data_IF_202659196225
#
_entry.id   IF_202659196225
#
_cell.length_a   1.000
_cell.length_b   1.000
_cell.length_c   1.000
_cell.angle_alpha   90.00
_cell.angle_beta   90.00
_cell.angle_gamma   90.00
#
_symmetry.space_group_name_H-M   'P 1'
#
loop_
_entity.id
_entity.type
_entity.pdbx_description
1 polymer ?
#
# COMPACT_ATOMS: atom_id res chain seq x y z
N UNK A 1 -43.20 -23.10 15.92
CA UNK A 1 -41.66 -22.17 14.99
C UNK A 1 -42.46 -23.54 14.15
N UNK A 2 -42.13 -23.40 12.91
CA UNK A 2 -42.16 -24.24 11.77
C UNK A 2 -40.57 -24.80 11.18
N UNK A 3 -40.34 -26.00 10.91
CA UNK A 3 -39.26 -26.23 10.53
C UNK A 3 -38.41 -25.91 9.59
N UNK A 4 -38.77 -25.25 8.91
CA UNK A 4 -38.45 -24.79 7.59
C UNK A 4 -37.33 -23.63 7.27
N UNK A 5 -37.90 -22.49 9.24
CA UNK A 5 -37.07 -21.35 8.88
C UNK A 5 -35.80 -21.10 9.63
N UNK A 6 -35.00 -22.49 9.90
CA UNK A 6 -34.04 -22.56 10.53
C UNK A 6 -33.36 -22.87 9.24
N UNK A 7 -33.39 -23.43 8.47
CA UNK A 7 -32.65 -24.16 7.26
C UNK A 7 -32.62 -22.36 5.98
N UNK A 8 -33.42 -21.97 5.96
CA UNK A 8 -33.88 -21.10 5.36
C UNK A 8 -32.83 -19.17 5.94
N UNK A 9 -33.01 -19.68 7.04
CA UNK A 9 -32.02 -18.27 8.09
C UNK A 9 -31.02 -19.12 8.25
N UNK A 10 -30.61 -20.27 7.77
CA UNK A 10 -28.74 -20.70 7.75
C UNK A 10 -27.86 -20.73 6.20
N UNK A 11 -29.14 -20.76 5.63
CA UNK A 11 -28.65 -20.55 4.04
C UNK A 11 -28.61 -19.11 4.02
N UNK A 12 -29.20 -18.14 4.03
CA UNK A 12 -29.12 -16.69 4.46
C UNK A 12 -28.25 -15.97 5.40
N UNK A 13 -28.00 -16.55 6.23
CA UNK A 13 -27.24 -16.33 6.94
C UNK A 13 -25.29 -16.79 6.46
N UNK A 14 -25.15 -17.45 5.61
CA UNK A 14 -24.51 -18.30 4.66
C UNK A 14 -24.28 -17.24 3.80
N UNK A 15 -24.85 -17.11 3.04
CA UNK A 15 -24.89 -15.76 2.31
C UNK A 15 -24.49 -14.08 2.48
N UNK A 16 -25.25 -13.88 3.59
CA UNK A 16 -25.14 -12.57 4.01
C UNK A 16 -25.12 -12.55 5.51
N UNK A 17 -23.75 -12.95 6.43
CA UNK A 17 -23.42 -13.41 7.79
C UNK A 17 -23.92 -11.16 8.57
N UNK A 18 -23.77 -10.12 7.66
CA UNK A 18 -23.98 -9.27 8.54
C UNK A 18 -24.87 -9.08 9.50
N UNK A 19 -26.68 -9.75 9.34
CA UNK A 19 -27.20 -9.88 10.89
C UNK A 19 -26.49 -11.23 11.84
N UNK A 20 -26.03 -11.62 11.47
CA UNK A 20 -25.58 -13.10 12.26
C UNK A 20 -24.66 -12.08 13.26
N UNK A 21 -23.53 -11.23 12.70
CA UNK A 21 -21.98 -10.32 13.39
C UNK A 21 -22.83 -8.76 14.23
N UNK A 22 -24.01 -8.51 13.50
CA UNK A 22 -24.84 -7.34 14.21
C UNK A 22 -25.42 -8.03 15.83
N UNK A 23 -26.52 -9.42 15.52
CA UNK A 23 -26.87 -9.63 16.48
C UNK A 23 -25.52 -9.85 17.75
N UNK A 24 -24.28 -10.23 17.31
CA UNK A 24 -23.05 -10.64 18.48
C UNK A 24 -22.65 -9.77 18.56
N UNK A 25 -22.38 -8.71 17.81
CA UNK A 25 -21.82 -7.54 18.49
C UNK A 25 -22.52 -6.79 19.15
N UNK A 26 -23.50 -6.15 19.05
CA UNK A 26 -24.43 -5.21 19.77
C UNK A 26 -25.19 -5.66 21.08
N UNK A 27 -25.66 -7.64 21.19
CA UNK A 27 -26.35 -8.24 22.26
C UNK A 27 -24.79 -8.75 22.93
N UNK A 28 -23.85 -9.67 22.73
CA UNK A 28 -23.81 -10.48 23.53
C UNK A 28 -22.09 -10.31 23.60
N UNK A 29 -21.92 -9.11 23.03
CA UNK A 29 -20.20 -8.27 22.93
C UNK A 29 -20.53 -7.20 24.25
N UNK A 30 -19.68 -6.98 25.24
CA UNK A 30 -19.67 -6.36 26.05
C UNK A 30 -19.06 -5.00 25.70
N UNK A 31 -19.11 -3.73 26.34
CA UNK A 31 -18.56 -2.31 25.60
C UNK A 31 -17.21 -2.19 25.16
N UNK A 32 -16.12 -2.78 26.21
CA UNK A 32 -14.78 -3.25 25.71
C UNK A 32 -14.31 -4.27 24.98
N UNK A 33 -15.18 -5.05 24.63
CA UNK A 33 -15.20 -5.92 23.63
C UNK A 33 -15.42 -5.51 22.47
N UNK A 34 -16.58 -4.75 22.44
CA UNK A 34 -16.37 -4.45 20.65
C UNK A 34 -15.82 -2.93 20.73
N UNK A 35 -15.36 -1.97 21.70
CA UNK A 35 -14.41 -1.01 21.76
C UNK A 35 -13.18 -1.48 21.11
N UNK A 36 -12.61 -2.96 21.36
CA UNK A 36 -10.96 -3.11 21.06
C UNK A 36 -11.41 -3.81 19.36
N UNK A 37 -12.62 -4.42 18.98
CA UNK A 37 -12.98 -5.02 18.30
C UNK A 37 -13.19 -3.76 16.66
N UNK A 38 -13.28 -2.65 16.95
CA UNK A 38 -13.38 -1.05 16.75
C UNK A 38 -12.20 -1.16 16.15
N UNK A 39 -11.56 -0.43 17.38
CA UNK A 39 -10.38 -0.35 17.24
C UNK A 39 -8.84 -1.07 15.92
N UNK A 40 -9.55 -2.84 16.64
CA UNK A 40 -8.84 -3.45 15.44
C UNK A 40 -8.89 -3.12 14.17
N UNK A 41 -10.40 -2.92 14.21
CA UNK A 41 -10.50 -2.92 12.53
C UNK A 41 -10.37 -1.48 11.87
N UNK A 42 -10.17 -0.63 12.43
CA UNK A 42 -9.03 0.38 12.13
C UNK A 42 -7.69 -0.06 11.71
N UNK A 43 -7.05 -0.62 12.13
CA UNK A 43 -6.20 -1.25 11.93
C UNK A 43 -5.82 -2.22 11.13
N UNK A 44 -5.39 -2.20 9.19
CA UNK A 44 -5.29 -3.16 8.15
C UNK A 44 -4.60 -4.80 8.86
N UNK A 45 -4.21 -4.51 9.53
CA UNK A 45 -2.88 -5.70 9.67
C UNK A 45 -3.24 -6.00 10.98
N UNK A 46 -2.06 -6.45 11.81
CA UNK A 46 -1.47 -6.89 13.40
C UNK A 46 -1.06 -5.79 14.12
N UNK A 47 -1.41 -5.71 15.18
CA UNK A 47 -0.86 -5.07 16.29
C UNK A 47 -0.40 -5.82 17.33
N UNK A 48 0.99 -5.13 17.87
CA UNK A 48 1.89 -5.73 18.73
C UNK A 48 0.55 -5.35 20.15
N UNK A 49 0.83 -6.12 21.08
CA UNK A 49 -0.09 -6.20 22.36
C UNK A 49 -0.53 -4.72 23.03
N UNK A 50 1.13 -3.88 23.20
CA UNK A 50 1.22 -2.94 23.74
C UNK A 50 0.40 -1.69 22.76
N UNK A 51 0.86 -2.01 21.44
CA UNK A 51 0.32 -1.08 20.58
C UNK A 51 -1.46 -1.14 20.81
N UNK A 52 -1.67 -2.19 20.62
CA UNK A 52 -3.29 -2.49 21.06
C UNK A 52 -3.94 -1.84 22.28
N UNK A 53 -3.13 -1.73 23.25
CA UNK A 53 -3.78 -1.39 24.63
C UNK A 53 -3.57 0.24 24.45
N UNK A 54 -2.53 0.41 24.19
CA UNK A 54 -2.05 2.15 23.98
C UNK A 54 -3.73 2.55 23.11
N UNK A 55 -3.56 2.29 21.65
CA UNK A 55 -5.02 2.63 20.91
C UNK A 55 -6.02 2.62 21.37
N UNK A 56 -6.37 1.69 22.14
CA UNK A 56 -7.69 0.86 22.77
C UNK A 56 -7.74 2.08 24.16
N UNK A 57 -7.05 2.73 24.73
CA UNK A 57 -7.20 3.66 25.75
C UNK A 57 -7.15 4.83 25.12
N UNK A 58 -7.07 5.31 24.05
CA UNK A 58 -6.68 6.17 23.27
C UNK A 58 -7.95 6.45 22.75
N UNK A 59 -8.75 5.39 22.37
CA UNK A 59 -10.54 5.41 21.84
C UNK A 59 -11.16 5.86 22.91
N UNK A 60 -10.87 5.11 23.98
CA UNK A 60 -11.78 4.97 25.00
C UNK A 60 -11.64 6.10 25.81
N UNK A 61 -10.49 7.09 26.31
CA UNK A 61 -10.70 8.06 26.59
C UNK A 61 -11.48 9.58 25.70
N UNK A 62 -11.22 9.42 24.85
CA UNK A 62 -12.45 10.03 23.71
C UNK A 62 -14.06 10.02 23.67
N UNK A 63 -14.05 8.21 24.23
CA UNK A 63 -15.43 8.27 23.85
C UNK A 63 -16.05 8.33 25.71
N UNK A 64 -15.54 8.90 26.75
CA UNK A 64 -15.35 8.87 27.97
C UNK A 64 -15.94 7.81 28.82
N UNK A 65 -15.29 6.68 28.17
CA UNK A 65 -15.32 4.90 28.61
C UNK A 65 -14.46 5.08 29.59
N UNK A 66 -14.54 4.15 30.66
CA UNK A 66 -13.63 3.82 31.70
C UNK A 66 -12.37 2.83 30.88
N UNK A 67 -11.08 3.10 31.42
CA UNK A 67 -9.57 2.53 30.82
C UNK A 67 -9.34 0.98 30.98
N UNK A 68 -9.22 0.16 29.66
CA UNK A 68 -9.27 -0.75 29.61
C UNK A 68 -7.89 -1.58 30.89
N UNK A 69 -7.98 -2.08 31.29
CA UNK A 69 -6.35 -2.85 32.47
C UNK A 69 -5.87 -3.89 31.34
N UNK A 70 -4.25 -3.67 31.79
CA UNK A 70 -3.88 -4.98 31.26
C UNK A 70 -4.56 -6.46 31.67
N UNK A 71 -5.00 -6.69 32.97
CA UNK A 71 -5.91 -7.56 32.92
C UNK A 71 -7.24 -8.11 32.19
N UNK A 72 -7.71 -6.52 31.87
CA UNK A 72 -8.73 -6.91 31.23
C UNK A 72 -8.61 -6.78 29.86
N UNK A 73 -7.64 -6.86 29.56
CA UNK A 73 -7.61 -6.97 28.22
C UNK A 73 -6.99 -8.51 27.69
N UNK A 74 -6.77 -9.00 28.51
CA UNK A 74 -6.30 -10.16 28.61
C UNK A 74 -7.47 -11.59 28.67
N UNK A 75 -8.33 -10.80 29.79
CA UNK A 75 -10.07 -11.81 29.18
C UNK A 75 -9.98 -11.64 28.47
N UNK A 76 -10.44 -10.15 27.86
CA UNK A 76 -11.11 -9.57 26.48
C UNK A 76 -10.80 -10.65 25.38
N UNK A 77 -9.09 -10.61 25.17
CA UNK A 77 -8.34 -11.76 24.01
C UNK A 77 -8.87 -12.78 24.27
N UNK A 78 -8.71 -13.68 25.26
CA UNK A 78 -9.03 -14.78 25.40
C UNK A 78 -10.27 -15.32 25.01
N UNK A 79 -11.15 -13.98 25.46
CA UNK A 79 -12.64 -14.43 24.91
C UNK A 79 -13.38 -14.54 23.36
N UNK A 80 -12.56 -13.68 22.53
CA UNK A 80 -12.49 -13.30 21.48
C UNK A 80 -11.59 -14.25 20.33
N UNK A 81 -10.77 -14.55 20.78
CA UNK A 81 -9.58 -15.58 20.21
C UNK A 81 -10.57 -16.59 19.90
N UNK A 82 -10.18 -17.50 18.61
CA UNK A 82 -10.47 -18.00 17.73
C UNK A 82 -12.01 -17.72 17.15
N UNK A 83 -12.73 -16.77 17.36
CA UNK A 83 -13.94 -16.66 16.77
C UNK A 83 -13.56 -15.61 16.23
N UNK A 84 -12.83 -14.10 16.47
CA UNK A 84 -12.98 -12.70 16.30
C UNK A 84 -11.66 -12.40 15.98
N UNK A 85 -11.25 -13.48 16.91
CA UNK A 85 -9.28 -12.98 16.90
C UNK A 85 -8.76 -13.69 16.77
N UNK A 86 -7.18 -13.30 15.67
CA UNK A 86 -6.40 -14.39 15.59
C UNK A 86 -4.69 -13.80 16.51
N UNK A 87 -4.43 -14.79 17.80
CA UNK A 87 -3.12 -14.21 18.61
C UNK A 87 -2.47 -15.44 17.92
N UNK A 88 -0.94 -14.32 17.37
CA UNK A 88 0.59 -15.38 17.49
C UNK A 88 1.31 -14.57 18.10
N UNK A 89 1.58 -15.96 19.48
CA UNK A 89 2.34 -15.69 20.35
C UNK A 89 4.26 -15.59 19.70
N UNK A 90 4.74 -15.47 20.35
CA UNK A 90 6.15 -15.62 19.61
C UNK A 90 6.76 -14.93 18.65
N UNK A 91 6.04 -13.85 18.38
CA UNK A 91 6.20 -13.62 17.16
C UNK A 91 7.91 -12.65 17.23
N UNK A 92 8.94 -12.71 16.47
CA UNK A 92 10.28 -11.99 16.60
C UNK A 92 9.85 -10.53 16.33
N UNK A 93 9.54 -9.21 17.23
CA UNK A 93 9.84 -7.69 16.80
C UNK A 93 11.20 -6.99 17.04
N UNK A 94 11.12 -6.37 16.17
CA UNK A 94 13.04 -5.45 16.19
C UNK A 94 12.55 -3.95 16.19
N UNK A 95 12.17 -3.94 17.26
CA UNK A 95 11.72 -2.03 17.22
C UNK A 95 12.67 -1.83 18.61
N UNK A 96 13.89 -1.63 18.55
CA UNK A 96 14.95 -0.79 19.44
C UNK A 96 14.31 0.32 20.11
N UNK A 97 13.62 0.91 19.62
CA UNK A 97 13.53 2.39 19.63
C UNK A 97 12.24 2.52 20.72
N UNK A 98 11.22 1.04 20.98
CA UNK A 98 10.36 1.18 21.50
C UNK A 98 10.53 -0.22 22.96
N UNK A 99 11.83 -0.81 22.79
CA UNK A 99 12.67 -1.51 23.91
C UNK A 99 12.16 -3.12 23.02
N UNK A 100 11.77 -3.38 22.26
CA UNK A 100 11.08 -4.57 21.14
C UNK A 100 12.72 -5.18 20.49
N UNK A 101 12.76 -6.17 21.18
CA UNK A 101 14.06 -6.73 20.66
C UNK A 101 13.66 -7.94 20.16
N UNK A 102 14.51 -8.81 18.59
CA UNK A 102 13.72 -10.03 17.89
C UNK A 102 14.13 -11.02 19.12
N UNK A 103 15.03 -11.24 19.97
CA UNK A 103 14.97 -12.00 20.93
C UNK A 103 14.36 -12.45 22.21
N UNK A 104 12.82 -11.01 22.85
CA UNK A 104 11.98 -11.44 23.35
C UNK A 104 10.67 -11.64 22.08
N UNK A 105 9.82 -12.99 22.75
CA UNK A 105 8.94 -13.02 21.97
C UNK A 105 8.09 -12.30 22.44
N UNK A 106 6.75 -11.58 21.67
CA UNK A 106 6.20 -10.84 20.96
C UNK A 106 4.88 -11.33 20.54
N UNK A 107 3.97 -10.74 21.32
CA UNK A 107 2.31 -11.10 20.85
C UNK A 107 1.77 -9.87 19.92
N UNK A 108 1.49 -10.26 18.86
CA UNK A 108 0.43 -9.68 17.61
C UNK A 108 -0.58 -10.31 17.63
N UNK A 109 -1.42 -9.15 17.51
CA UNK A 109 -3.32 -9.78 17.28
C UNK A 109 -3.89 -9.41 16.21
N UNK A 110 -4.23 -9.88 15.45
CA UNK A 110 -5.23 -9.34 14.22
C UNK A 110 -7.00 -9.79 14.05
N UNK A 111 -7.26 -9.78 12.95
CA UNK A 111 -8.38 -10.38 12.58
C UNK A 111 -8.40 -12.12 12.30
N UNK A 112 -9.37 -12.81 13.27
CA UNK A 112 -9.48 -14.28 12.52
C UNK A 112 -10.44 -14.40 11.10
N UNK A 113 -11.28 -13.10 11.05
CA UNK A 113 -12.56 -13.79 10.17
C UNK A 113 -12.48 -12.15 8.97
N UNK A 114 -12.03 -12.42 7.84
CA UNK A 114 -12.62 -11.33 6.94
C UNK A 114 -14.11 -10.93 7.53
N UNK A 115 -14.90 -11.61 7.09
CA UNK A 115 -16.03 -11.31 7.37
C UNK A 115 -16.98 -10.36 7.99
N UNK A 116 -15.85 -10.54 9.38
CA UNK A 116 -16.43 -9.67 10.78
C UNK A 116 -15.80 -8.29 10.31
N UNK A 117 -14.66 -8.21 9.33
CA UNK A 117 -14.03 -6.86 9.18
C UNK A 117 -15.29 -6.34 8.14
N UNK A 118 -15.57 -6.81 7.13
CA UNK A 118 -16.40 -6.22 5.77
C UNK A 118 -17.39 -5.63 7.37
N UNK A 119 -18.19 -6.73 7.80
CA UNK A 119 -19.32 -6.37 8.73
C UNK A 119 -19.13 -4.80 9.75
N UNK A 120 -17.74 -4.61 10.46
CA UNK A 120 -17.21 -3.17 11.27
C UNK A 120 -17.30 -2.36 10.40
N UNK A 121 -16.58 -2.58 9.22
CA UNK A 121 -16.18 -1.25 8.28
C UNK A 121 -18.00 -1.28 8.02
N UNK A 122 -18.67 -1.22 7.57
CA UNK A 122 -20.08 -1.22 7.23
C UNK A 122 -20.94 -0.73 8.42
N UNK A 123 -20.76 -1.36 9.75
CA UNK A 123 -21.10 -0.80 10.63
C UNK A 123 -20.83 0.98 11.06
N UNK A 124 -19.01 1.47 11.03
CA UNK A 124 -18.57 2.44 11.32
C UNK A 124 -19.40 3.32 10.30
N UNK A 125 -19.55 2.81 8.65
CA UNK A 125 -19.97 3.54 7.91
C UNK A 125 -21.28 4.33 8.37
N UNK A 126 -22.42 3.49 8.85
CA UNK A 126 -23.78 3.58 8.94
C UNK A 126 -23.97 4.28 10.34
N UNK A 127 -23.23 4.91 11.35
CA UNK A 127 -22.75 4.90 12.92
C UNK A 127 -21.52 6.39 12.36
N UNK A 128 -22.30 7.60 12.26
CA UNK A 128 -21.32 8.41 11.97
C UNK A 128 -20.59 8.88 13.82
N UNK A 129 -21.41 8.61 14.74
CA UNK A 129 -21.19 9.08 15.68
C UNK A 129 -19.78 8.27 16.27
N UNK A 130 -19.57 7.27 15.81
CA UNK A 130 -18.90 6.03 16.27
C UNK A 130 -17.63 6.28 15.11
N UNK A 131 -17.52 6.85 13.83
CA UNK A 131 -16.72 7.11 13.24
C UNK A 131 -16.05 8.93 13.81
N UNK A 132 -16.82 9.43 14.36
CA UNK A 132 -16.43 11.09 15.01
C UNK A 132 -15.44 10.31 16.36
N UNK A 133 -15.66 9.85 17.30
CA UNK A 133 -15.18 9.26 18.13
C UNK A 133 -13.64 8.69 17.98
N UNK A 134 -13.94 7.43 16.39
CA UNK A 134 -12.69 7.00 16.42
C UNK A 134 -11.68 7.78 16.06
N UNK A 135 -12.24 8.79 15.11
CA UNK A 135 -11.21 9.25 14.78
C UNK A 135 -10.40 10.48 15.28
N UNK A 136 -11.01 11.26 16.44
CA UNK A 136 -10.89 11.57 17.92
C UNK A 136 -9.99 10.81 18.62
N UNK A 137 -10.18 9.80 18.90
CA UNK A 137 -9.63 8.35 19.70
C UNK A 137 -7.95 7.53 18.36
N UNK A 138 -7.66 8.23 17.64
CA UNK A 138 -6.82 7.62 16.92
C UNK A 138 -5.36 7.63 17.53
N UNK A 139 -4.85 6.65 17.68
CA UNK A 139 -3.52 6.75 18.39
C UNK A 139 -2.59 6.94 17.35
N UNK A 140 -2.42 6.03 16.18
CA UNK A 140 -1.65 6.01 15.10
C UNK A 140 -2.57 6.17 13.70
N UNK A 141 -1.08 6.78 13.00
CA UNK A 141 -1.69 7.45 11.54
C UNK A 141 -2.64 6.47 10.70
N UNK A 142 -2.50 5.17 11.07
CA UNK A 142 -2.98 4.18 10.21
C UNK A 142 -4.56 3.96 10.69
N UNK A 143 -4.70 4.66 11.52
CA UNK A 143 -5.87 4.39 11.74
C UNK A 143 -6.71 5.16 11.32
N UNK A 144 -6.24 6.19 10.85
CA UNK A 144 -6.97 7.42 10.47
C UNK A 144 -6.98 7.25 8.85
N UNK A 145 -5.89 6.74 8.17
CA UNK A 145 -5.77 6.28 7.01
C UNK A 145 -6.68 5.53 6.75
N UNK A 146 -6.99 4.19 7.43
CA UNK A 146 -8.19 3.51 7.13
C UNK A 146 -9.48 4.15 7.25
N UNK A 147 -9.82 4.83 8.02
CA UNK A 147 -10.87 5.65 7.89
C UNK A 147 -11.31 6.21 6.57
N UNK A 148 -10.37 7.50 6.04
CA UNK A 148 -9.87 8.10 4.96
C UNK A 148 -10.01 7.52 3.52
N UNK A 149 -9.71 5.96 3.67
CA UNK A 149 -9.59 4.66 2.57
C UNK A 149 -11.06 4.00 2.59
N UNK A 150 -11.90 3.88 3.48
CA UNK A 150 -13.16 3.38 3.61
C UNK A 150 -13.73 4.94 2.85
N UNK A 151 -13.71 6.14 2.98
CA UNK A 151 -14.40 7.18 2.75
C UNK A 151 -14.31 7.29 1.23
N UNK A 152 -12.63 7.72 0.69
CA UNK A 152 -12.81 7.69 -0.68
C UNK A 152 -12.94 6.36 -1.20
N UNK A 153 -12.86 5.40 -1.11
CA UNK A 153 -13.33 4.47 -1.86
C UNK A 153 -12.02 3.89 -3.19
N UNK A 154 -10.83 4.96 -2.61
CA UNK A 154 -9.85 4.19 -3.74
C UNK A 154 -8.70 3.26 -3.36
N UNK A 155 -8.30 2.30 -4.15
CA UNK A 155 -7.54 1.56 -3.02
C UNK A 155 -6.40 2.38 -2.72
N UNK A 156 -5.95 1.92 -1.49
CA UNK A 156 -4.44 2.37 -0.67
C UNK A 156 -3.43 2.39 -2.29
N UNK A 157 -2.56 3.13 -2.76
CA UNK A 157 -1.60 2.96 -3.55
C UNK A 157 -0.42 2.01 -2.71
N UNK A 158 -0.43 2.00 -1.46
CA UNK A 158 0.86 1.09 -0.79
C UNK A 158 0.20 -0.66 -0.97
N UNK A 159 -1.49 -0.91 -0.86
CA UNK A 159 -2.09 -1.93 -0.80
C UNK A 159 -3.56 -2.11 -0.74
N UNK A 160 -3.44 -3.04 -2.41
CA UNK A 160 -5.49 -3.35 -2.78
C UNK A 160 -5.35 -4.13 -1.64
N UNK A 161 -6.66 -3.80 -1.23
CA UNK A 161 -7.35 -4.81 0.16
C UNK A 161 -7.17 -6.26 -0.19
N UNK A 162 -6.89 -6.88 -1.26
CA UNK A 162 -6.71 -8.13 -2.07
C UNK A 162 -5.34 -8.82 -1.33
N UNK A 163 -3.91 -7.40 -1.21
CA UNK A 163 -3.02 -7.57 -0.19
C UNK A 163 -3.29 -8.37 1.23
N UNK A 164 -3.67 -7.44 1.77
CA UNK A 164 -4.82 -7.87 3.15
C UNK A 164 -5.03 -9.53 2.99
N UNK A 165 -6.49 -9.36 2.26
CA UNK A 165 -6.52 -10.60 2.22
C UNK A 165 -5.53 -11.86 1.86
N UNK A 166 -4.46 -11.46 0.98
CA UNK A 166 -3.66 -12.64 1.11
C UNK A 166 -2.48 -12.84 1.99
N UNK A 167 -2.23 -11.99 2.87
CA UNK A 167 -2.47 -12.32 3.87
C UNK A 167 -2.65 -12.71 5.54
N UNK A 168 -4.02 -12.89 5.32
CA UNK A 168 -4.54 -13.60 6.05
C UNK A 168 -5.20 -14.45 5.45
N UNK A 169 -4.84 -15.32 4.00
CA UNK A 169 -4.80 -16.78 4.16
C UNK A 169 -3.19 -17.41 3.37
N UNK A 170 -2.50 -16.97 4.17
CA UNK A 170 -1.11 -17.55 3.72
C UNK A 170 -1.27 -19.04 2.94
N UNK A 171 -2.45 -19.19 1.81
CA UNK A 171 -2.32 -20.52 1.01
C UNK A 171 -1.55 -19.85 -0.62
N UNK A 172 -0.98 -20.28 -0.92
CA UNK A 172 -0.23 -20.01 -2.39
C UNK A 172 -1.23 -18.99 -3.32
N UNK A 173 -0.87 -17.98 -4.22
CA UNK A 173 -1.28 -17.44 -5.13
C UNK A 173 -2.13 -17.93 -6.24
N UNK A 174 -1.92 -19.28 -6.45
CA UNK A 174 -2.52 -20.24 -7.33
C UNK A 174 -3.73 -20.12 -7.42
N UNK A 175 -4.53 -19.21 -7.82
CA UNK A 175 -6.02 -19.21 -8.15
C UNK A 175 -7.02 -17.87 -7.99
N UNK A 176 -6.35 -17.47 -9.48
CA UNK A 176 -7.35 -16.06 -9.73
C UNK A 176 -8.79 -16.29 -9.79
N UNK A 177 -9.50 -16.82 -8.66
CA UNK A 177 -10.76 -16.96 -8.80
C UNK A 177 -11.72 -15.21 -9.15
N UNK A 178 -12.24 -15.28 -9.80
CA UNK A 178 -13.22 -13.48 -9.73
C UNK A 178 -13.82 -13.56 -8.51
N UNK A 179 -12.93 -12.18 -8.15
CA UNK A 179 -13.26 -12.31 -6.81
C UNK A 179 -14.78 -10.89 -6.67
N UNK A 180 -15.96 -10.78 -6.27
CA UNK A 180 -16.89 -9.72 -6.38
C UNK A 180 -16.39 -8.77 -5.64
N UNK A 181 -16.02 -7.17 -6.21
CA UNK A 181 -15.68 -6.13 -5.94
C UNK A 181 -16.22 -5.98 -4.87
N UNK A 182 -15.95 -6.06 -3.56
CA UNK A 182 -16.46 -5.45 -2.09
C UNK A 182 -16.73 -4.34 -2.59
N UNK A 183 -17.70 -3.23 -2.12
CA UNK A 183 -17.91 -2.07 -2.70
C UNK A 183 -17.01 -1.13 -1.14
N UNK A 184 -16.32 -0.16 -0.94
CA UNK A 184 -15.81 0.28 -0.03
C UNK A 184 -16.78 0.82 0.82
N UNK A 185 -16.89 0.28 2.14
CA UNK A 185 -17.91 1.53 2.67
C UNK A 185 -17.74 2.83 2.71
N UNK A 186 -18.72 3.66 2.54
CA UNK A 186 -18.84 4.89 2.63
C UNK A 186 -19.10 5.60 3.56
N UNK A 187 -18.65 6.82 4.23
CA UNK A 187 -18.88 7.08 5.75
C UNK A 187 -19.61 8.11 5.13
N UNK A 188 -20.45 8.08 6.72
CA UNK A 188 -21.78 9.52 6.52
C UNK A 188 -21.38 10.40 6.42
N UNK A 189 -22.01 11.69 5.52
CA UNK A 189 -21.62 13.01 5.36
C UNK A 189 -21.48 13.81 5.90
N UNK A 190 -20.39 14.37 6.51
CA UNK A 190 -19.82 15.60 7.83
C UNK A 190 -18.79 14.94 8.16
N UNK A 191 -18.42 14.06 8.22
CA UNK A 191 -17.15 13.26 9.30
C UNK A 191 -15.89 14.12 8.79
N UNK A 192 -15.34 14.41 7.32
CA UNK A 192 -14.40 14.64 6.49
C UNK A 192 -13.30 16.15 7.34
N UNK A 193 -13.74 17.18 8.04
CA UNK A 193 -13.31 17.49 8.98
C UNK A 193 -12.20 16.88 9.99
N UNK A 194 -13.37 16.21 10.80
CA UNK A 194 -12.70 15.42 11.89
C UNK A 194 -12.12 14.53 11.38
N UNK A 195 -11.81 13.66 10.19
CA UNK A 195 -10.88 12.82 9.86
C UNK A 195 -9.53 13.02 9.16
N UNK A 196 -9.41 14.56 8.67
CA UNK A 196 -8.70 15.39 8.22
C UNK A 196 -7.64 15.61 9.48
N UNK A 197 -8.43 16.76 10.49
CA UNK A 197 -8.13 16.95 12.07
C UNK A 197 -7.15 15.86 12.74
N UNK A 198 -7.61 14.24 12.64
CA UNK A 198 -6.79 13.22 12.84
C UNK A 198 -5.99 12.88 12.20
N UNK A 199 -5.69 12.89 10.94
CA UNK A 199 -4.94 13.16 10.26
C UNK A 199 -3.56 13.94 10.66
N UNK A 200 -3.79 15.28 10.54
CA UNK A 200 -2.73 16.37 10.71
C UNK A 200 -2.11 15.88 12.06
N UNK A 201 -3.29 15.68 13.14
CA UNK A 201 -2.54 15.24 14.52
C UNK A 201 -1.90 14.71 14.28
N UNK A 202 -1.91 12.95 13.69
CA UNK A 202 -1.03 11.82 13.90
C UNK A 202 -0.13 12.05 12.91
N UNK A 203 0.42 13.21 11.95
CA UNK A 203 1.45 13.21 11.49
C UNK A 203 2.70 12.95 11.46
N UNK A 204 2.63 13.02 13.10
CA UNK A 204 4.20 12.94 13.27
C UNK A 204 4.08 11.57 14.20
N UNK A 205 2.86 11.01 14.27
CA UNK A 205 2.33 9.66 15.47
C UNK A 205 3.94 8.99 14.73
N UNK A 206 4.15 7.58 16.45
CA UNK A 206 4.75 6.56 15.04
C UNK A 206 3.77 5.71 14.47
N UNK A 207 4.36 4.75 13.59
CA UNK A 207 3.55 3.85 12.73
C UNK A 207 3.34 2.52 13.83
N UNK A 208 1.79 2.07 13.68
CA UNK A 208 1.62 0.64 14.53
C UNK A 208 2.03 -0.97 13.17
N UNK A 209 2.34 -0.25 12.16
CA UNK A 209 2.55 -1.11 11.18
C UNK A 209 3.82 -2.32 11.14
N UNK A 210 3.65 -3.38 11.24
CA UNK A 210 4.77 -4.48 10.78
C UNK A 210 5.16 -5.29 9.79
N UNK A 211 6.40 -5.16 9.47
CA UNK A 211 6.39 -6.08 7.81
C UNK A 211 7.65 -6.75 8.07
N UNK A 212 7.93 -7.93 7.06
CA UNK A 212 8.99 -9.34 7.42
C UNK A 212 10.15 -8.31 7.23
N UNK A 213 11.35 -7.86 7.83
CA UNK A 213 12.43 -7.35 7.86
C UNK A 213 13.33 -8.60 7.01
N UNK A 214 14.49 -8.52 6.73
CA UNK A 214 15.44 -9.42 5.83
C UNK A 214 16.34 -10.35 6.90
N UNK A 215 15.55 -10.09 8.01
CA UNK A 215 15.54 -11.27 9.06
C UNK A 215 14.90 -12.37 9.12
N UNK A 216 14.73 -13.36 10.37
CA UNK A 216 13.28 -13.82 10.64
C UNK A 216 12.55 -13.32 11.72
N UNK A 217 12.46 -12.26 11.87
CA UNK A 217 11.52 -11.04 12.51
C UNK A 217 10.90 -10.05 11.71
N UNK A 218 9.69 -9.64 12.47
CA UNK A 218 9.15 -8.23 11.88
C UNK A 218 9.90 -6.91 12.57
N UNK A 219 9.81 -5.93 11.66
CA UNK A 219 10.14 -4.77 12.15
C UNK A 219 9.15 -3.91 11.96
N UNK A 220 9.06 -2.83 12.64
CA UNK A 220 7.82 -1.37 12.50
C UNK A 220 8.39 -0.74 11.47
N UNK A 221 7.90 -0.94 10.26
CA UNK A 221 7.67 -0.31 9.00
C UNK A 221 7.27 1.19 9.40
N UNK A 222 8.02 2.22 8.83
CA UNK A 222 7.95 4.00 9.04
C UNK A 222 7.04 3.98 7.50
N UNK A 223 5.99 4.53 7.70
CA UNK A 223 5.35 5.13 6.81
C UNK A 223 5.75 6.73 6.90
N UNK A 224 5.99 6.59 5.85
CA UNK A 224 7.04 8.54 5.40
C UNK A 224 6.19 9.66 5.63
N UNK A 225 6.43 10.46 6.15
CA UNK A 225 6.25 11.28 6.38
C UNK A 225 5.23 12.13 4.90
N UNK A 226 6.55 11.94 3.54
CA UNK A 226 5.13 11.83 2.29
C UNK A 226 3.83 11.45 1.72
N UNK A 227 3.71 9.72 2.23
CA UNK A 227 2.68 9.08 2.25
C UNK A 227 1.75 9.47 3.01
N UNK A 228 1.88 10.18 4.08
CA UNK A 228 1.29 10.82 5.01
C UNK A 228 0.68 12.09 4.61
N UNK A 229 1.37 12.89 3.63
CA UNK A 229 0.81 14.33 3.12
C UNK A 229 -0.13 13.51 2.44
N UNK A 230 0.59 12.83 1.12
CA UNK A 230 -0.30 12.13 0.27
C UNK A 230 -1.87 11.85 0.80
N UNK A 231 -2.32 11.41 1.30
CA UNK A 231 -2.90 10.70 2.12
C UNK A 231 -3.89 11.87 2.43
N UNK A 232 -3.47 12.87 3.28
CA UNK A 232 -3.99 14.47 3.20
C UNK A 232 -4.80 14.93 2.38
N UNK A 233 -3.70 15.11 1.13
CA UNK A 233 -3.88 15.82 0.25
C UNK A 233 -5.20 14.90 -1.05
N UNK A 234 -5.25 13.86 -0.61
CA UNK A 234 -6.74 13.07 -1.20
C UNK A 234 -7.36 12.95 -0.88
N UNK A 235 -7.67 13.35 0.30
CA UNK A 235 -8.87 13.35 1.18
C UNK A 235 -9.33 14.90 1.09
N UNK A 236 -8.13 16.07 1.07
CA UNK A 236 -8.63 17.15 0.79
C UNK A 236 -9.27 17.71 -0.67
N UNK A 237 -8.36 16.78 -1.63
CA UNK A 237 -8.97 17.04 -2.92
C UNK A 237 -9.99 16.02 -3.44
N UNK A 238 -10.12 14.92 -2.79
CA UNK A 238 -12.06 14.69 -2.51
C UNK A 238 -12.95 15.57 -2.65
N UNK A 239 -12.51 16.31 -1.48
CA UNK A 239 -13.60 17.57 -1.02
C UNK A 239 -12.84 18.98 -1.87
N UNK A 240 -12.90 19.17 -2.83
CA UNK A 240 -13.02 20.51 -3.78
C UNK A 240 -11.42 20.96 -3.06
N UNK A 241 -10.90 20.88 -2.31
CA UNK A 241 -9.28 21.73 -1.10
C UNK A 241 -10.04 22.60 -0.31
N UNK A 242 -11.05 22.14 0.67
CA UNK A 242 -11.68 22.80 1.29
C UNK A 242 -11.58 22.26 3.00
N UNK A 243 -10.73 21.41 2.94
CA UNK A 243 -10.48 20.58 4.22
C UNK A 243 -8.92 20.99 5.19
N UNK A 244 -8.01 21.22 4.74
CA UNK A 244 -6.92 21.09 4.74
C UNK A 244 -6.60 22.71 5.57
N UNK A 245 -6.30 23.42 6.80
CA UNK A 245 -5.88 24.04 6.42
C UNK A 245 -4.64 25.20 6.19
N UNK A 246 -4.98 26.15 5.62
CA UNK A 246 -3.78 26.87 4.72
C UNK A 246 -2.17 26.91 5.54
N UNK A 247 -2.61 27.02 6.93
CA UNK A 247 -0.93 27.14 7.61
C UNK A 247 -0.66 25.38 7.04
N UNK A 248 -1.45 24.43 7.28
CA UNK A 248 -0.90 23.27 7.68
C UNK A 248 -0.32 22.85 5.94
N UNK A 249 -1.14 23.20 4.65
CA UNK A 249 -0.43 22.82 3.48
C UNK A 249 0.57 23.55 2.93
N UNK A 250 1.04 24.90 4.05
CA UNK A 250 2.43 25.52 4.05
C UNK A 250 3.18 24.81 4.72
N UNK A 251 3.26 24.00 5.70
CA UNK A 251 3.97 23.57 6.36
C UNK A 251 4.25 21.71 5.54
N UNK A 252 3.29 21.24 4.89
CA UNK A 252 3.12 20.16 3.86
C UNK A 252 4.31 20.68 2.70
N UNK A 253 4.04 21.34 2.16
CA UNK A 253 4.96 21.75 1.21
C UNK A 253 5.98 22.26 1.45
N UNK A 254 6.70 22.74 2.25
CA UNK A 254 7.55 23.17 3.47
C UNK A 254 8.87 22.07 3.39
N UNK A 255 7.99 21.06 4.24
CA UNK A 255 8.24 19.68 4.59
C UNK A 255 8.81 19.24 3.53
N UNK A 256 8.06 18.84 2.21
CA UNK A 256 8.39 19.00 0.66
C UNK A 256 9.83 19.18 -0.01
N UNK A 257 9.82 20.46 -0.14
CA UNK A 257 10.98 21.61 -0.21
C UNK A 257 12.14 20.91 0.52
N UNK A 258 11.86 21.03 1.82
CA UNK A 258 13.79 20.02 2.53
C UNK A 258 13.33 19.21 2.68
N UNK A 259 12.79 18.30 1.94
CA UNK A 259 13.00 16.51 1.57
C UNK A 259 14.00 16.63 0.34
N UNK A 260 13.44 17.45 -0.54
CA UNK A 260 13.87 17.30 -2.06
C UNK A 260 15.23 17.94 -2.27
N UNK A 261 15.36 19.00 -1.15
CA UNK A 261 16.98 20.05 -0.68
C UNK A 261 18.27 19.17 -0.12
N UNK A 262 17.53 17.65 0.28
CA UNK A 262 18.71 17.06 1.62
C UNK A 262 18.75 15.74 0.83
N UNK A 263 17.61 15.74 0.22
CA UNK A 263 16.98 13.81 -0.17
C UNK A 263 18.42 13.66 -1.51
N UNK A 264 18.17 12.28 -1.82
CA UNK A 264 19.20 11.75 -3.03
C UNK A 264 18.19 11.39 -3.84
N UNK A 265 18.74 11.96 -5.43
CA UNK A 265 17.85 11.75 -6.39
C UNK A 265 16.26 10.95 -6.39
N UNK A 266 16.69 9.44 -5.92
CA UNK A 266 15.56 8.57 -5.37
C UNK A 266 15.14 9.17 -4.26
N UNK A 267 14.56 9.82 -3.62
CA UNK A 267 13.98 10.32 -2.49
C UNK A 267 13.08 11.31 -3.22
N UNK A 268 14.16 12.35 -4.27
CA UNK A 268 13.22 13.26 -4.96
C UNK A 268 12.53 13.02 -5.91
N UNK A 269 12.50 11.87 -6.99
CA UNK A 269 11.41 11.08 -7.52
C UNK A 269 9.97 11.00 -6.73
N UNK A 270 10.73 9.91 -5.70
CA UNK A 270 9.39 9.59 -4.68
C UNK A 270 8.41 11.24 -4.49
N UNK A 271 8.42 12.28 -4.42
CA UNK A 271 8.13 13.37 -3.94
C UNK A 271 7.24 14.32 -5.12
N UNK A 272 7.72 13.34 -6.13
CA UNK A 272 7.25 13.84 -8.12
C UNK A 272 5.55 13.97 -7.54
N UNK A 273 4.95 13.19 -7.43
CA UNK A 273 3.55 12.63 -7.19
C UNK A 273 3.11 13.55 -5.85
N UNK A 274 3.82 14.02 -4.81
CA UNK A 274 3.02 15.06 -4.02
C UNK A 274 3.22 16.72 -4.53
N UNK A 275 4.36 16.64 -5.74
CA UNK A 275 4.48 17.80 -6.57
C UNK A 275 3.01 18.45 -7.59
N UNK A 276 2.87 17.27 -7.74
CA UNK A 276 1.86 17.28 -8.84
C UNK A 276 0.12 17.26 -7.68
N UNK A 277 0.46 16.55 -7.22
CA UNK A 277 -0.65 17.51 -5.96
C UNK A 277 -0.91 18.45 -5.37
N UNK A 278 -0.01 18.97 -5.07
CA UNK A 278 0.31 20.37 -4.35
C UNK A 278 0.46 21.43 -5.31
N UNK A 279 0.58 21.03 -6.93
CA UNK A 279 -0.10 22.49 -8.10
C UNK A 279 -1.72 22.48 -8.32
N UNK A 280 -2.09 21.87 -8.04
CA UNK A 280 -3.75 22.14 -7.60
C UNK A 280 -4.04 23.32 -6.62
N UNK A 281 -3.12 23.91 -5.72
CA UNK A 281 -3.43 24.74 -4.43
C UNK A 281 -2.78 25.90 -4.87
N UNK A 282 -3.32 26.95 -4.81
CA UNK A 282 -2.69 28.14 -5.51
C UNK A 282 -2.55 29.02 -4.24
N UNK A 283 -2.58 28.46 -2.91
CA UNK A 283 -2.31 29.36 -1.52
C UNK A 283 -0.75 28.56 -1.43
N UNK A 284 -0.25 27.80 -2.21
CA UNK A 284 1.38 27.83 -2.04
C UNK A 284 1.90 27.34 -3.33
N UNK A 285 1.72 28.10 -4.41
CA UNK A 285 1.96 27.89 -5.54
C UNK A 285 3.63 28.58 -5.85
N UNK A 286 4.12 29.29 -4.84
CA UNK A 286 5.14 30.01 -5.18
C UNK A 286 6.19 28.41 -4.28
N UNK A 287 5.76 28.12 -3.28
CA UNK A 287 6.93 27.05 -2.89
C UNK A 287 7.02 25.95 -3.41
N UNK A 288 5.58 25.50 -4.16
CA UNK A 288 5.25 24.14 -5.38
C UNK A 288 6.43 24.52 -6.40
N UNK A 289 6.46 25.85 -7.19
CA UNK A 289 7.80 26.39 -7.64
C UNK A 289 8.76 26.16 -7.43
N UNK A 290 9.25 26.45 -6.75
CA UNK A 290 10.79 26.21 -6.00
C UNK A 290 10.51 24.62 -5.66
N UNK A 291 9.99 23.71 -5.35
CA UNK A 291 10.28 22.56 -5.49
C UNK A 291 10.49 21.82 -6.55
N UNK A 292 9.23 22.01 -7.64
CA UNK A 292 9.59 21.51 -8.70
C UNK A 292 11.15 21.91 -9.33
N UNK A 293 11.16 23.30 -9.36
CA UNK A 293 13.04 23.65 -10.08
C UNK A 293 14.02 22.94 -9.06
N UNK A 294 13.64 22.96 -7.83
CA UNK A 294 14.58 21.87 -6.73
C UNK A 294 14.35 20.28 -7.78
N UNK A 295 13.50 20.14 -7.62
CA UNK A 295 13.27 18.43 -7.96
C UNK A 295 13.90 18.36 -9.03
N UNK A 296 13.69 19.09 -10.45
CA UNK A 296 14.00 19.23 -11.63
C UNK A 296 15.80 18.89 -11.88
N UNK A 297 16.25 19.89 -11.15
CA UNK A 297 17.83 19.94 -10.80
C UNK A 297 18.52 18.70 -10.63
N UNK A 298 17.74 18.20 -9.09
CA UNK A 298 18.14 16.97 -8.80
C UNK A 298 18.27 15.78 -9.25
N UNK A 299 16.79 15.48 -10.32
CA UNK A 299 16.80 14.48 -10.90
C UNK A 299 17.42 14.08 -12.02
N UNK A 300 17.57 15.42 -12.98
CA UNK A 300 18.43 15.83 -14.53
C UNK A 300 19.79 15.47 -13.72
N UNK A 301 20.47 14.94 -12.61
CA UNK A 301 21.78 14.48 -11.87
C UNK A 301 22.13 12.97 -12.02
N UNK A 302 20.79 12.39 -12.45
CA UNK A 302 20.24 10.83 -12.61
C UNK A 302 20.06 10.02 -13.52
N UNK A 303 20.05 10.79 -14.95
CA UNK A 303 18.83 10.31 -15.90
C UNK A 303 19.37 9.01 -16.81
N UNK A 304 19.15 8.01 -16.69
CA UNK A 304 19.82 6.54 -16.98
C UNK A 304 18.71 5.86 -18.55
N UNK A 305 17.24 6.13 -18.21
CA UNK A 305 16.45 6.07 -19.24
C UNK A 305 15.58 6.95 -20.36
N UNK A 306 15.48 6.31 -21.49
CA UNK A 306 13.85 7.56 -21.76
C UNK A 306 12.69 7.60 -21.19
N UNK A 307 12.30 6.77 -20.35
CA UNK A 307 10.94 6.73 -19.31
C UNK A 307 11.53 8.29 -18.42
N UNK A 308 12.55 8.27 -18.00
CA UNK A 308 12.70 9.21 -16.73
C UNK A 308 12.75 10.77 -17.17
N UNK A 309 13.80 10.59 -18.18
CA UNK A 309 13.72 11.71 -19.28
C UNK A 309 12.56 12.45 -19.94
N UNK A 310 11.58 11.19 -20.04
CA UNK A 310 9.97 12.07 -20.06
C UNK A 310 9.08 12.26 -19.08
N UNK A 311 9.24 11.12 -17.77
CA UNK A 311 8.79 12.08 -16.68
C UNK A 311 9.49 13.32 -16.20
N UNK A 312 10.50 13.10 -16.56
CA UNK A 312 11.45 14.70 -15.92
C UNK A 312 10.72 15.78 -16.94
N UNK A 313 10.76 15.61 -18.18
CA UNK A 313 9.66 16.19 -19.25
C UNK A 313 8.16 16.91 -18.51
N UNK A 314 7.48 15.86 -18.09
CA UNK A 314 6.09 15.86 -17.79
C UNK A 314 6.33 16.85 -16.67
N UNK A 315 7.00 16.26 -15.66
CA UNK A 315 7.54 18.13 -14.54
C UNK A 315 7.36 18.96 -14.80
N UNK A 316 8.07 19.22 -15.43
CA UNK A 316 8.11 20.73 -16.37
C UNK A 316 7.33 21.01 -17.15
N UNK A 317 6.31 20.26 -17.91
CA UNK A 317 5.65 21.17 -18.47
C UNK A 317 4.21 20.91 -18.86
N UNK A 318 4.23 19.78 -17.92
CA UNK A 318 2.79 19.25 -17.71
C UNK A 318 1.93 19.36 -16.35
N UNK A 319 2.34 19.76 -15.73
CA UNK A 319 1.74 20.19 -13.75
C UNK A 319 1.35 21.77 -14.01
N UNK A 320 0.29 21.75 -13.78
CA UNK A 320 -0.26 23.12 -13.60
C UNK A 320 0.21 24.33 -12.33
N UNK A 321 1.29 24.48 -13.18
CA UNK A 321 2.40 24.92 -12.41
C UNK A 321 3.11 26.17 -12.92
N UNK A 322 3.05 27.04 -12.34
CA UNK A 322 3.93 28.43 -13.64
C UNK A 322 5.20 28.00 -13.45
N UNK A 323 5.79 28.60 -15.27
CA UNK A 323 7.23 28.42 -15.57
C UNK A 323 7.78 29.28 -14.65
N UNK A 324 8.79 29.32 -13.92
CA UNK A 324 10.14 30.00 -13.38
C UNK A 324 11.36 30.08 -14.55
N UNK A 325 12.02 30.82 -14.56
CA UNK A 325 13.33 31.04 -15.49
C UNK A 325 14.32 29.82 -15.47
N UNK A 326 13.64 29.14 -14.28
CA UNK A 326 15.16 28.12 -13.91
C UNK A 326 14.29 27.16 -14.38
N UNK A 327 12.81 26.89 -14.40
CA UNK A 327 12.23 25.42 -15.44
C UNK A 327 12.33 25.65 -16.71
N UNK A 328 12.33 26.98 -17.25
CA UNK A 328 12.85 26.83 -18.86
C UNK A 328 14.18 26.69 -19.08
N UNK A 329 15.18 27.12 -17.99
CA UNK A 329 16.44 26.48 -18.72
C UNK A 329 16.52 25.34 -18.09
N UNK A 330 16.21 24.48 -17.33
CA UNK A 330 16.12 23.34 -17.04
C UNK A 330 15.16 22.22 -18.05
N UNK A 331 14.54 22.46 -18.82
CA UNK A 331 13.25 22.28 -20.15
C UNK A 331 14.42 22.39 -20.76
N UNK A 332 15.55 23.35 -21.53
CA UNK A 332 16.09 23.53 -22.40
C UNK A 332 17.48 22.44 -22.36
N UNK A 333 18.07 22.65 -21.28
CA UNK A 333 19.12 21.91 -20.79
C UNK A 333 18.64 20.18 -20.87
N UNK A 334 17.00 19.93 -20.21
CA UNK A 334 17.00 18.68 -20.74
C UNK A 334 16.75 17.87 -22.01
N UNK A 335 16.65 19.05 -23.08
CA UNK A 335 16.44 18.59 -24.29
C UNK A 335 17.60 18.52 -25.18
N UNK A 336 18.27 19.37 -24.78
CA UNK A 336 19.39 18.91 -25.16
C UNK A 336 20.04 17.97 -24.89
N UNK A 337 20.10 17.37 -23.38
CA UNK A 337 20.72 16.34 -22.42
C UNK A 337 20.40 15.21 -23.69
N UNK A 338 18.95 14.92 -23.98
CA UNK A 338 18.18 13.91 -23.93
C UNK A 338 18.72 13.71 -25.32
N UNK A 339 18.57 14.70 -26.32
CA UNK A 339 19.16 14.37 -27.86
C UNK A 339 20.68 13.29 -27.89
N UNK A 340 21.66 14.19 -27.05
CA UNK A 340 22.69 13.45 -26.67
C UNK A 340 22.94 11.75 -26.27
N UNK A 341 21.97 11.68 -25.08
CA UNK A 341 21.39 10.43 -24.75
C UNK A 341 21.18 9.78 -25.55
N UNK A 342 19.81 9.95 -26.33
CA UNK A 342 18.99 8.88 -27.19
C UNK A 342 20.08 8.32 -27.93
N UNK A 343 21.04 8.73 -28.87
CA UNK A 343 21.86 8.45 -29.73
C UNK A 343 22.58 6.97 -29.44
N UNK A 344 23.15 7.39 -27.77
CA UNK A 344 24.39 6.48 -27.51
C UNK A 344 23.30 5.58 -26.48
N UNK A 345 22.27 5.76 -26.36
CA UNK A 345 21.34 4.78 -25.55
C UNK A 345 20.66 3.29 -26.42
N UNK A 346 20.43 4.04 -27.43
CA UNK A 346 19.94 3.50 -29.09
C UNK A 346 21.01 2.17 -29.27
N UNK A 347 22.31 2.67 -29.05
CA UNK A 347 23.61 1.85 -29.86
C UNK A 347 23.47 1.18 -28.51
N UNK A 348 24.32 1.35 -27.16
CA UNK A 348 24.35 0.48 -26.21
C UNK A 348 22.84 -0.78 -26.25
N UNK A 349 21.94 -0.17 -25.81
CA UNK A 349 21.03 -1.05 -25.80
C UNK A 349 20.55 -1.95 -26.78
N UNK A 350 20.60 -1.57 -27.88
CA UNK A 350 20.66 -2.53 -29.64
C UNK A 350 21.88 -3.64 -28.91
N UNK A 351 22.64 -3.21 -28.52
CA UNK A 351 23.86 -4.25 -28.47
C UNK A 351 23.53 -5.23 -27.31
N UNK A 352 22.40 -4.60 -25.66
CA UNK A 352 22.48 -5.14 -24.35
C UNK A 352 21.45 -6.50 -25.09
N UNK A 353 20.54 -5.82 -25.65
CA UNK A 353 18.80 -6.89 -26.36
C UNK A 353 18.91 -7.99 -27.28
N UNK A 354 18.43 -9.01 -26.53
CA UNK A 354 19.16 -10.30 -27.26
C UNK A 354 17.85 -11.11 -27.66
N UNK A 355 16.46 -10.99 -27.57
CA UNK A 355 14.93 -10.99 -27.99
C UNK A 355 14.20 -10.16 -28.33
N UNK A 356 13.70 -10.02 -29.28
CA UNK A 356 12.37 -9.56 -30.31
C UNK A 356 11.52 -9.00 -29.08
N UNK A 357 10.82 -9.69 -28.39
CA UNK A 357 10.10 -8.80 -27.20
C UNK A 357 10.51 -7.25 -26.70
N UNK A 358 12.14 -7.89 -26.22
CA UNK A 358 12.66 -6.82 -25.34
C UNK A 358 13.43 -5.76 -26.28
N UNK A 359 13.44 -6.22 -27.43
CA UNK A 359 13.38 -4.94 -28.89
C UNK A 359 12.65 -4.09 -29.19
N UNK A 360 11.60 -4.50 -29.74
CA UNK A 360 10.26 -3.98 -29.67
C UNK A 360 9.84 -2.95 -28.50
N UNK A 361 9.91 -3.70 -27.27
CA UNK A 361 9.67 -2.83 -25.99
C UNK A 361 10.68 -1.83 -25.95
N UNK A 362 11.67 -1.75 -26.06
CA UNK A 362 12.90 -0.34 -26.52
C UNK A 362 12.74 0.27 -27.10
N UNK A 363 12.29 0.06 -28.78
CA UNK A 363 11.56 0.86 -29.55
C UNK A 363 10.77 1.80 -29.51
N UNK A 364 9.72 0.99 -28.93
CA UNK A 364 8.19 2.03 -28.26
C UNK A 364 8.87 2.76 -27.38
N UNK A 365 9.59 2.50 -26.19
CA UNK A 365 9.69 3.34 -25.48
C UNK A 365 10.56 4.53 -25.61
N UNK A 366 11.93 4.32 -26.58
CA UNK A 366 12.49 5.28 -27.18
C UNK A 366 11.75 6.36 -27.84
N UNK A 367 10.94 5.81 -28.78
CA UNK A 367 9.73 6.11 -30.11
C UNK A 367 8.51 6.83 -29.43
N UNK A 368 8.18 6.46 -28.07
CA UNK A 368 7.53 7.65 -27.15
C UNK A 368 8.04 8.87 -26.89
N UNK A 369 9.29 8.98 -26.45
CA UNK A 369 10.20 10.00 -25.68
C UNK A 369 10.76 10.97 -26.65
N UNK A 370 10.71 10.28 -28.16
CA UNK A 370 11.03 11.18 -28.95
C UNK A 370 10.12 12.09 -29.39
N UNK A 371 8.79 11.64 -29.35
CA UNK A 371 7.76 11.93 -30.09
C UNK A 371 7.69 13.64 -29.02
N UNK A 372 7.19 12.93 -27.62
CA UNK A 372 7.64 14.17 -26.53
C UNK A 372 8.15 15.49 -26.71
N UNK A 373 9.58 14.74 -26.58
CA UNK A 373 10.39 15.67 -27.25
C UNK A 373 10.62 16.69 -28.52
N UNK A 374 10.03 16.01 -29.47
CA UNK A 374 9.34 16.73 -31.13
C UNK A 374 10.42 16.85 -31.78
N UNK A 375 11.25 15.21 -31.54
CA UNK A 375 12.78 15.24 -32.55
C UNK A 375 12.19 14.02 -32.94
N UNK A 376 11.81 13.44 -33.46
CA UNK A 376 10.48 12.68 -34.51
C UNK A 376 11.65 12.61 -35.86
N UNK A 377 12.23 11.41 -36.28
CA UNK A 377 12.74 11.74 -37.26
C UNK A 377 14.06 12.57 -37.16
N UNK A 378 14.86 12.75 -36.50
CA UNK A 378 16.03 13.32 -36.42
C UNK A 378 17.11 12.65 -35.78
N UNK A 379 16.36 11.55 -35.18
CA UNK A 379 17.21 10.05 -35.07
C UNK A 379 17.68 9.70 -36.26
N UNK A 380 18.89 9.22 -36.56
CA UNK A 380 19.14 8.38 -37.64
C UNK A 380 18.20 7.03 -37.99
N UNK A 381 18.43 6.32 -39.13
CA UNK A 381 18.11 4.45 -38.88
C UNK A 381 18.94 3.87 -37.34
N UNK A 382 17.65 4.14 -36.64
CA UNK A 382 17.99 3.36 -35.20
C UNK A 382 18.76 1.68 -35.05
N UNK A 383 19.44 2.07 -34.01
CA UNK A 383 20.64 0.69 -34.05
C UNK A 383 19.74 -0.56 -33.60
N UNK A 384 18.53 -0.50 -32.46
CA UNK A 384 17.43 -0.93 -32.24
C UNK A 384 16.73 -1.75 -33.53
N UNK A 385 15.90 -1.07 -34.24
CA UNK A 385 15.78 -1.36 -35.56
C UNK A 385 16.45 -2.31 -36.43
N UNK A 386 17.47 -1.92 -36.70
CA UNK A 386 18.74 -2.62 -37.08
C UNK A 386 18.62 -4.31 -36.34
N UNK A 387 18.83 -4.13 -35.03
CA UNK A 387 18.78 -5.49 -34.09
C UNK A 387 17.55 -6.31 -34.08
N UNK A 388 16.31 -5.54 -34.03
CA UNK A 388 15.28 -6.30 -34.58
C UNK A 388 15.13 -6.91 -35.78
N UNK A 389 15.44 -6.24 -36.93
CA UNK A 389 15.67 -7.12 -37.93
C UNK A 389 16.80 -8.52 -37.61
N UNK A 390 17.58 -8.47 -37.15
CA UNK A 390 18.22 -9.77 -36.89
C UNK A 390 18.13 -10.40 -36.07
N UNK A 391 17.19 -10.47 -35.19
CA UNK A 391 16.82 -10.73 -34.41
C UNK A 391 15.62 -11.83 -34.51
N UNK A 392 14.90 -10.88 -35.78
CA UNK A 392 14.06 -11.80 -36.09
C UNK A 392 13.89 -12.64 -37.37
N UNK A 393 15.51 -12.71 -38.02
CA UNK A 393 16.37 -13.60 -38.89
C UNK A 393 16.84 -14.48 -38.06
N UNK A 394 17.78 -14.11 -37.07
CA UNK A 394 17.76 -15.58 -36.14
C UNK A 394 17.22 -16.60 -35.64
N UNK A 395 15.54 -15.77 -35.39
CA UNK A 395 14.30 -16.51 -35.07
C UNK A 395 13.65 -17.20 -36.34
N UNK A 396 13.92 -17.08 -37.39
CA UNK A 396 13.19 -17.56 -38.44
C UNK A 396 14.25 -18.49 -38.94
N UNK A 397 15.38 -18.65 -38.89
CA UNK A 397 16.53 -19.68 -38.56
C UNK A 397 16.35 -20.82 -37.96
N UNK A 398 15.98 -20.54 -36.57
CA UNK A 398 15.99 -21.51 -35.61
C UNK A 398 14.48 -22.26 -35.96
N UNK A 399 13.68 -21.31 -36.24
CA UNK A 399 11.69 -22.19 -36.63
C UNK A 399 12.56 -23.23 -37.71
N UNK A 400 13.47 -23.05 -38.89
CA UNK A 400 13.65 -23.72 -40.24
C UNK A 400 14.15 -25.53 -39.95
N UNK A 401 14.87 -24.83 -38.49
CA UNK A 401 15.95 -26.21 -37.94
C UNK A 401 15.14 -26.74 -36.71
N UNK A 402 14.35 -26.52 -35.99
CA UNK A 402 13.17 -27.18 -35.33
C UNK A 402 12.48 -27.63 -36.06
N UNK A 403 11.36 -27.56 -37.02
CA UNK A 403 10.49 -27.99 -38.42
C UNK A 403 11.56 -29.30 -38.82
N UNK A 404 13.11 -29.12 -39.13
CA UNK A 404 13.31 -30.53 -39.42
C UNK A 404 14.24 -31.24 -38.07
N UNK A 405 13.97 -31.17 -36.74
CA UNK A 405 14.27 -31.80 -36.01
C UNK A 405 13.36 -32.89 -35.27
N UNK A 406 11.92 -32.08 -35.75
CA UNK A 406 10.15 -32.65 -35.41
C UNK A 406 10.15 -33.86 -36.19
N UNK A 407 10.75 -33.69 -37.38
CA UNK A 407 11.33 -34.90 -38.53
C UNK A 407 11.65 -35.96 -38.09
N UNK A 408 12.59 -35.91 -37.15
CA UNK A 408 13.62 -37.06 -37.06
C UNK A 408 13.26 -37.84 -35.02
N UNK A 409 12.52 -36.69 -34.33
CA UNK A 409 12.24 -37.26 -32.84
C UNK A 409 11.22 -38.26 -32.86
N UNK A 410 11.83 -39.68 -32.72
CA UNK A 410 11.49 -40.69 -32.70
C UNK A 410 10.27 -41.12 -31.19
N UNK A 411 9.36 -41.51 -30.93
CA UNK A 411 8.74 -41.23 -30.07
C UNK A 411 9.17 -42.16 -28.70
N UNK A 412 10.32 -41.91 -28.00
CA UNK A 412 10.52 -42.44 -27.00
C UNK A 412 10.00 -42.34 -25.19
N UNK A 413 8.99 -42.82 -25.75
CA UNK A 413 8.22 -42.94 -23.82
C UNK A 413 8.95 -42.95 -22.85
N UNK A 414 8.87 -42.44 -21.88
CA UNK A 414 9.23 -42.49 -20.55
C UNK A 414 8.31 -42.39 -19.77
N UNK A 415 7.69 -43.31 -19.22
CA UNK A 415 7.25 -43.67 -18.07
C UNK A 415 7.77 -43.16 -16.50
N UNK A 416 7.62 -42.38 -15.99
CA UNK A 416 8.17 -41.72 -14.45
C UNK A 416 7.18 -41.39 -13.13
N UNK A 417 6.95 -42.13 -12.85
CA UNK A 417 5.98 -42.47 -11.68
C UNK A 417 5.71 -41.26 -10.02
N UNK A 418 4.14 -40.92 -10.04
CA UNK A 418 4.22 -40.17 -8.60
C UNK A 418 5.04 -40.55 -7.47
N UNK A 419 5.41 -39.42 -6.61
CA UNK A 419 5.41 -40.30 -5.01
C UNK A 419 4.95 -38.95 -4.39
N UNK A 420 3.48 -38.74 -3.76
CA UNK A 420 3.32 -37.99 -3.33
C UNK A 420 4.45 -38.14 -1.69
N UNK A 421 4.44 -37.40 -0.98
CA UNK A 421 5.24 -37.65 0.66
C UNK A 421 4.56 -36.37 1.52
N UNK A 422 3.19 -37.04 1.86
CA UNK A 422 2.10 -36.32 3.13
C UNK A 422 3.25 -36.67 4.52
N UNK A 423 3.77 -35.63 5.02
CA UNK A 423 3.99 -36.07 6.49
C UNK A 423 2.37 -35.19 7.39
N UNK A 424 2.42 -35.93 8.05
CA UNK A 424 1.44 -35.22 9.19
C UNK A 424 1.82 -35.63 10.78
N UNK A 425 2.47 -34.65 11.56
CA UNK A 425 3.02 -34.39 12.91
C UNK A 425 1.37 -34.01 13.31
N UNK A 426 0.55 -34.39 14.31
CA UNK A 426 -0.52 -34.12 15.37
C UNK A 426 0.72 -33.61 16.51
N UNK A 427 0.96 -32.63 16.67
CA UNK A 427 0.87 -32.18 18.35
C UNK A 427 -0.36 -31.07 18.76
N UNK A 428 -1.14 -31.84 19.57
CA UNK A 428 -1.72 -30.15 20.19
C UNK A 428 -1.04 -29.40 20.67
N UNK A 429 -1.72 -28.11 20.61
CA UNK A 429 -0.88 -27.52 21.07
C UNK A 429 -1.83 -26.55 23.00
N UNK A 430 -0.37 -26.72 24.05
CA UNK A 430 -1.09 -26.08 25.00
C UNK A 430 -1.73 -25.35 24.93
N UNK A 431 -2.77 -24.80 25.32
CA UNK A 431 -3.47 -23.33 25.53
C UNK A 431 -2.64 -21.89 25.40
N UNK A 432 -2.02 -21.61 24.33
CA UNK A 432 -1.27 -20.37 24.00
C UNK A 432 -1.35 -18.84 24.74
N UNK A 433 -2.58 -18.96 25.35
CA UNK A 433 -3.17 -17.68 26.19
C UNK A 433 -2.15 -17.84 27.77
N UNK A 434 -2.02 -18.95 28.01
CA UNK A 434 -1.60 -19.01 30.04
C UNK A 434 -0.50 -18.80 29.82
N UNK A 435 0.22 -18.94 28.68
CA UNK A 435 2.24 -18.61 28.78
C UNK A 435 2.01 -17.55 28.30
N UNK A 436 1.51 -16.95 27.74
CA UNK A 436 1.63 -15.51 27.19
C UNK A 436 1.80 -14.28 27.93
N UNK A 437 1.41 -14.60 29.73
CA UNK A 437 1.46 -13.82 30.89
C UNK A 437 2.38 -14.11 31.92
N UNK A 438 3.01 -15.13 31.76
CA UNK A 438 3.87 -15.82 32.90
C UNK A 438 5.18 -15.22 32.71
N UNK A 439 5.25 -13.97 31.42
CA UNK A 439 6.70 -13.52 31.22
C UNK A 439 6.28 -11.88 30.75
N UNK A 440 5.27 -11.40 31.66
CA UNK A 440 4.89 -10.01 31.70
C UNK A 440 5.23 -9.60 33.23
N UNK A 441 5.95 -10.09 34.35
CA UNK A 441 5.49 -9.74 35.77
C UNK A 441 7.51 -9.07 35.91
#
# INVERSE_FOLDING_TARGET
>A
MAPGGFYDYAISALDDPSDLWEKIFQNQLSEPERSLLLVLATVRDQLELGDLLRALNFYQDSSQVSRTSRHQLRLILKKLHGTFLHISSDVRLDDQNNGLHPNNPSTVIGFANPSFVDYISKYLASHPDEIFQMARGCRYFEQAETLVTWETGLESPWRTFEDILSIFFRGSPKGQRRRHRVESPRLAPGQQNVLMEAMIRLAKSESCYWVKGAGEGLRRRFISIRNRHLAMLRLDSKYEKSLLPQHQLFHVAREALERALSGSPKDVADEVVLIERLAGYSAVSEIVVSLRDTAAVRLMESLESPIEFRDMLSLLTEFDIQPSPESEEAEVELRNRFWDFAEEWDREEALRVNNVPACEDAISELGETLREFSLDGLLGTPKLEERLVLLQEELAEDSEVEEYRDYHSLPFGSSGDKRSTSVVQSDQPDDPIDDLFSTLS
#
